data_IF_702254091080
#
_entry.id   IF_702254091080
#
_cell.length_a   1.000
_cell.length_b   1.000
_cell.length_c   1.000
_cell.angle_alpha   90.00
_cell.angle_beta   90.00
_cell.angle_gamma   90.00
#
_symmetry.space_group_name_H-M   'P 1'
#
loop_
_entity.id
_entity.type
_entity.pdbx_description
1 polymer ?
#
# COMPACT_ATOMS: atom_id res chain seq x y z
N UNK A 1 9.47 -2.16 -15.92
CA UNK A 1 8.56 -1.79 -14.70
C UNK A 1 8.44 -2.98 -14.31
N UNK A 2 7.98 -3.71 -13.18
CA UNK A 2 6.78 -4.77 -13.29
C UNK A 2 5.24 -4.37 -12.89
N UNK A 3 4.56 -4.99 -13.21
CA UNK A 3 3.44 -4.79 -13.45
C UNK A 3 2.66 -5.67 -11.87
N UNK A 4 1.42 -4.96 -11.78
CA UNK A 4 0.96 -5.05 -9.96
C UNK A 4 -0.53 -4.72 -10.30
N UNK A 5 -1.44 -5.34 -9.39
CA UNK A 5 -2.40 -5.08 -8.86
C UNK A 5 -2.84 -4.44 -7.52
N UNK A 6 -3.72 -3.94 -7.22
CA UNK A 6 -4.05 -3.84 -5.62
C UNK A 6 -5.44 -4.33 -5.61
N UNK A 7 -5.96 -4.94 -4.37
CA UNK A 7 -6.64 -5.56 -4.01
C UNK A 7 -7.72 -5.25 -2.80
N UNK A 8 -8.98 -5.21 -2.42
CA UNK A 8 -9.61 -5.33 -1.27
C UNK A 8 -10.76 -6.28 -1.30
N UNK A 9 -11.92 -6.11 0.08
CA UNK A 9 -13.23 -6.90 -0.05
C UNK A 9 -14.33 -6.85 -1.67
N UNK A 10 -13.79 -5.43 -2.05
CA UNK A 10 -14.18 -5.55 -3.52
C UNK A 10 -14.25 -6.08 -4.54
N UNK A 11 -13.05 -7.57 -4.68
CA UNK A 11 -12.83 -8.53 -5.07
C UNK A 11 -12.52 -9.45 -4.42
N UNK A 12 -13.66 -10.46 -4.16
CA UNK A 12 -13.32 -11.91 -4.07
C UNK A 12 -12.74 -12.78 -4.40
N UNK A 13 -11.85 -12.24 -5.85
CA UNK A 13 -10.76 -12.80 -6.43
C UNK A 13 -10.29 -11.64 -7.48
N UNK A 14 -9.27 -12.27 -8.46
CA UNK A 14 -8.47 -11.44 -9.20
C UNK A 14 -7.82 -12.12 -9.88
N UNK A 15 -7.83 -11.45 -11.41
CA UNK A 15 -6.52 -12.43 -12.29
C UNK A 15 -5.28 -12.17 -11.98
N UNK A 16 -4.35 -13.16 -11.80
CA UNK A 16 -2.96 -13.20 -11.89
C UNK A 16 -1.92 -13.41 -12.67
N UNK A 17 -2.53 -13.47 -13.91
CA UNK A 17 -1.56 -13.61 -15.43
C UNK A 17 -1.13 -12.34 -15.29
N UNK A 18 0.12 -12.49 -15.96
CA UNK A 18 1.46 -11.44 -16.03
C UNK A 18 1.45 -10.60 -14.67
N UNK A 19 1.09 -10.72 -13.55
CA UNK A 19 1.41 -9.73 -12.89
C UNK A 19 2.51 -10.14 -12.04
N UNK A 20 3.21 -9.40 -11.20
CA UNK A 20 4.74 -9.35 -10.90
C UNK A 20 4.58 -8.94 -8.92
N UNK A 21 3.50 -8.72 -8.88
CA UNK A 21 3.32 -8.17 -7.11
C UNK A 21 1.49 -7.88 -6.68
N UNK A 22 1.03 -7.80 -5.76
CA UNK A 22 -0.08 -7.83 -5.58
C UNK A 22 -0.12 -7.41 -4.14
N UNK A 23 -0.57 -6.15 -4.02
CA UNK A 23 -1.09 -4.69 -2.76
C UNK A 23 -2.40 -5.70 -2.39
N UNK A 24 -2.78 -5.73 -0.90
CA UNK A 24 -3.79 -7.02 -0.43
C UNK A 24 -4.16 -5.67 0.94
N UNK A 25 -5.63 -5.57 0.91
CA UNK A 25 -5.99 -4.40 2.27
C UNK A 25 -5.96 -5.75 3.18
N UNK A 26 -5.04 -5.15 4.61
CA UNK A 26 -5.35 -6.16 5.27
C UNK A 26 -6.57 -5.65 6.41
N UNK A 27 -6.70 -4.15 6.90
CA UNK A 27 -7.20 -3.33 7.57
C UNK A 27 -7.33 -2.43 7.60
N UNK A 28 -8.62 -1.61 8.18
CA UNK A 28 -9.22 -0.23 8.40
C UNK A 28 -9.64 -0.25 9.30
N UNK A 29 -9.01 1.30 10.17
CA UNK A 29 -9.30 1.93 11.16
C UNK A 29 -8.61 0.40 12.52
N UNK A 30 -9.63 0.48 13.44
CA UNK A 30 -9.23 -0.44 14.31
C UNK A 30 -9.98 -1.76 14.76
N UNK A 31 -10.61 -2.01 13.72
CA UNK A 31 -12.19 -2.93 13.56
C UNK A 31 -12.09 -3.68 12.51
N UNK A 32 -12.08 -3.58 10.98
CA UNK A 32 -12.17 -4.02 9.96
C UNK A 32 -10.56 -4.84 9.58
N UNK A 33 -11.23 -6.29 9.24
CA UNK A 33 -10.34 -6.72 8.53
C UNK A 33 -11.24 -7.33 7.16
N UNK A 34 -10.01 -7.62 6.00
CA UNK A 34 -10.55 -7.91 4.93
C UNK A 34 -10.75 -9.35 4.99
N UNK A 35 -12.19 -9.72 4.70
CA UNK A 35 -12.14 -10.95 4.88
C UNK A 35 -11.88 -11.51 3.20
N UNK A 36 -11.14 -11.58 2.30
CA UNK A 36 -10.58 -12.17 1.25
C UNK A 36 -9.23 -11.81 1.54
N UNK A 37 -8.69 -11.73 2.50
CA UNK A 37 -7.41 -11.64 3.14
C UNK A 37 -6.77 -12.85 2.76
N UNK A 38 -7.09 -13.79 3.64
CA UNK A 38 -6.46 -15.05 3.41
C UNK A 38 -5.95 -16.00 1.76
N UNK A 39 -7.82 -15.32 1.29
CA UNK A 39 -7.51 -16.27 0.17
C UNK A 39 -7.43 -15.63 -0.89
N UNK A 40 -6.83 -14.22 -1.01
CA UNK A 40 -6.01 -13.16 -1.76
C UNK A 40 -4.55 -13.21 -1.49
N UNK A 41 -4.28 -13.55 -0.33
CA UNK A 41 -2.84 -14.05 0.01
C UNK A 41 -2.38 -15.07 -0.41
N UNK A 42 -3.36 -16.31 -0.29
CA UNK A 42 -3.03 -17.31 -1.48
C UNK A 42 -2.76 -17.42 -2.40
N UNK A 43 -3.77 -16.86 -3.31
CA UNK A 43 -3.74 -16.87 -4.42
C UNK A 43 -2.44 -15.98 -5.36
N UNK A 44 -1.94 -15.01 -4.62
CA UNK A 44 -1.03 -13.90 -4.88
C UNK A 44 0.29 -14.99 -4.57
N UNK A 45 0.37 -15.89 -3.36
CA UNK A 45 1.50 -16.38 -3.30
C UNK A 45 1.10 -17.97 -4.03
N UNK A 46 0.32 -18.37 -4.39
CA UNK A 46 0.87 -19.65 -5.55
C UNK A 46 1.37 -18.94 -6.81
N UNK A 47 0.42 -17.90 -7.41
CA UNK A 47 1.49 -17.22 -8.78
C UNK A 47 2.61 -16.24 -8.62
N UNK A 48 3.34 -16.71 -7.41
CA UNK A 48 5.16 -16.21 -7.11
C UNK A 48 4.85 -14.59 -7.38
N UNK A 49 3.53 -13.77 -6.76
CA UNK A 49 3.92 -12.48 -7.08
C UNK A 49 4.52 -12.08 -5.64
N UNK A 50 5.58 -10.87 -5.47
CA UNK A 50 5.58 -10.21 -4.06
C UNK A 50 4.44 -9.67 -3.82
N UNK A 51 4.13 -9.97 -2.11
CA UNK A 51 2.91 -9.21 -1.70
C UNK A 51 3.69 -8.07 -0.56
N UNK A 52 2.25 -7.38 -0.85
CA UNK A 52 2.44 -6.17 0.00
C UNK A 52 0.68 -6.36 0.54
N UNK A 53 0.49 -5.84 1.75
CA UNK A 53 -0.32 -5.35 2.34
C UNK A 53 -0.39 -3.77 3.05
N UNK A 54 -1.71 -3.52 2.49
CA UNK A 54 -2.07 -1.78 3.12
C UNK A 54 -3.17 -1.97 4.32
N UNK A 55 -2.82 -0.52 4.54
CA UNK A 55 -4.34 -0.57 6.05
C UNK A 55 -4.68 1.13 5.34
N UNK A 56 -5.89 1.16 5.31
CA UNK A 56 -6.55 2.51 5.10
C UNK A 56 -6.86 2.87 6.45
N UNK A 57 -6.39 4.06 6.23
CA UNK A 57 -6.23 4.99 7.34
C UNK A 57 -7.03 6.20 8.07
N UNK A 58 -7.62 5.99 9.41
CA UNK A 58 -8.36 7.15 9.73
C UNK A 58 -8.05 7.86 10.54
N UNK A 59 -8.13 9.23 11.16
CA UNK A 59 -8.06 10.02 11.76
C UNK A 59 -7.81 9.42 13.77
N UNK A 60 -7.41 9.81 14.59
CA UNK A 60 -7.56 9.46 15.81
C UNK A 60 -6.19 8.56 16.25
N UNK A 61 -6.87 7.42 17.08
CA UNK A 61 -5.92 6.41 17.96
C UNK A 61 -5.04 5.97 16.65
N UNK A 62 -3.62 6.52 16.03
CA UNK A 62 -2.49 6.14 15.30
C UNK A 62 -2.35 5.10 15.94
N UNK A 63 -1.56 4.69 16.96
CA UNK A 63 -0.74 3.75 17.95
C UNK A 63 -1.72 2.42 17.77
N UNK A 64 -2.88 2.77 18.43
CA UNK A 64 -4.13 1.53 18.00
C UNK A 64 -4.29 0.65 16.63
N UNK A 65 -4.63 1.89 15.68
CA UNK A 65 -4.55 1.53 14.22
C UNK A 65 -3.35 0.35 13.82
N UNK A 66 -1.86 0.83 13.82
CA UNK A 66 -0.61 0.37 13.66
C UNK A 66 -0.50 -0.81 14.43
N UNK A 67 -1.16 -1.12 15.73
CA UNK A 67 -0.97 -2.40 16.51
C UNK A 67 -2.14 -3.38 15.81
N UNK A 68 -2.84 -3.03 15.55
CA UNK A 68 -4.08 -3.60 15.04
C UNK A 68 -3.71 -4.11 12.83
N UNK A 69 -3.28 -3.04 12.51
CA UNK A 69 -2.52 -3.61 11.48
C UNK A 69 -1.78 -4.38 10.97
N UNK A 70 -0.59 -4.61 11.68
CA UNK A 70 0.77 -5.43 12.66
C UNK A 70 0.24 -6.81 12.79
N UNK A 71 -0.91 -6.85 13.49
CA UNK A 71 -1.71 -7.82 14.54
C UNK A 71 -2.18 -8.64 13.11
N UNK A 72 -2.48 -8.20 12.37
CA UNK A 72 -3.76 -8.74 11.26
C UNK A 72 -3.09 -9.38 9.66
N UNK A 73 -1.96 -8.10 9.50
CA UNK A 73 -1.53 -8.42 8.23
C UNK A 73 -0.17 -9.46 8.31
N UNK A 74 -0.83 -10.70 7.49
CA UNK A 74 0.25 -11.94 7.76
C UNK A 74 1.59 -11.75 6.58
N UNK A 75 1.76 -10.94 6.71
CA UNK A 75 3.35 -10.50 6.43
C UNK A 75 4.43 -11.68 6.57
N UNK A 76 5.57 -12.07 5.43
CA UNK A 76 6.89 -12.31 5.83
C UNK A 76 7.93 -11.32 5.38
N UNK A 77 9.40 -12.44 5.49
CA UNK A 77 10.18 -11.45 4.85
C UNK A 77 10.32 -11.28 3.37
N UNK A 78 10.76 -10.16 3.14
CA UNK A 78 10.40 -9.80 1.53
C UNK A 78 9.06 -9.19 1.10
N UNK A 79 8.08 -9.19 2.36
CA UNK A 79 6.53 -8.41 1.42
C UNK A 79 6.80 -6.55 1.98
N UNK A 80 6.02 -5.85 1.22
CA UNK A 80 5.91 -4.90 1.45
C UNK A 80 4.45 -4.47 3.03
N UNK A 81 4.94 -3.26 3.06
CA UNK A 81 3.51 -3.21 3.96
C UNK A 81 3.30 -1.17 3.72
N UNK A 82 2.42 -1.17 3.85
CA UNK A 82 1.77 0.19 3.45
C UNK A 82 0.48 1.17 3.96
N UNK A 83 0.34 2.15 4.11
CA UNK A 83 -0.54 3.21 4.58
C UNK A 83 -1.30 3.75 3.47
N UNK A 84 -2.81 3.70 3.69
CA UNK A 84 -3.85 4.12 2.90
C UNK A 84 -4.10 5.63 3.29
N UNK A 85 -3.45 6.49 2.52
CA UNK A 85 -4.13 7.47 3.77
C UNK A 85 -4.99 8.81 2.24
N UNK A 86 -6.53 8.58 2.68
CA UNK A 86 -7.77 9.16 1.85
C UNK A 86 -8.33 10.00 2.62
N UNK A 87 -9.64 9.97 2.26
CA UNK A 87 -10.67 9.96 2.83
C UNK A 87 -11.33 9.02 3.08
N UNK A 88 -12.23 9.01 3.89
CA UNK A 88 -12.96 7.75 4.56
C UNK A 88 -14.11 7.54 4.23
N UNK A 89 -14.83 6.88 4.18
CA UNK A 89 -16.36 7.30 4.30
C UNK A 89 -17.23 7.44 4.24
N UNK A 90 -16.96 8.25 5.76
CA UNK A 90 -17.41 9.38 6.54
C UNK A 90 -17.07 10.68 6.22
N UNK A 91 -16.00 11.02 5.46
CA UNK A 91 -15.86 12.37 4.43
C UNK A 91 -14.93 12.86 5.59
N UNK A 92 -14.43 12.00 6.22
CA UNK A 92 -13.08 12.80 7.13
C UNK A 92 -11.83 12.35 6.71
N UNK A 93 -10.93 12.64 7.38
CA UNK A 93 -9.16 12.10 6.94
C UNK A 93 -8.16 12.23 7.76
N UNK A 94 -7.04 11.00 8.08
CA UNK A 94 -6.23 11.79 8.60
C UNK A 94 -5.34 12.86 8.46
N UNK A 95 -4.79 13.56 9.22
CA UNK A 95 -3.63 14.77 9.44
C UNK A 95 -2.78 14.52 8.75
N UNK A 96 -1.80 15.12 8.06
CA UNK A 96 -0.34 15.05 7.50
C UNK A 96 0.54 14.64 8.77
N UNK A 97 0.19 14.69 9.86
CA UNK A 97 0.91 14.47 11.09
C UNK A 97 0.37 13.54 11.35
N UNK A 98 -0.85 13.22 11.24
CA UNK A 98 -1.47 11.98 12.06
C UNK A 98 -0.92 10.34 10.68
N UNK A 99 -0.83 10.92 9.66
CA UNK A 99 -0.13 9.84 8.61
C UNK A 99 1.33 9.43 8.87
N UNK A 100 1.92 10.56 9.63
CA UNK A 100 3.22 10.35 9.20
C UNK A 100 3.74 9.94 10.96
N UNK A 101 2.75 9.72 11.89
CA UNK A 101 3.21 9.43 12.92
C UNK A 101 2.68 7.54 12.68
N UNK A 102 1.34 7.29 11.43
CA UNK A 102 1.21 5.87 11.03
C UNK A 102 2.29 5.21 11.29
N UNK A 103 2.80 5.88 9.83
CA UNK A 103 4.52 5.39 9.51
C UNK A 103 5.21 5.18 10.04
N UNK A 104 5.69 5.90 11.05
CA UNK A 104 6.84 5.77 11.93
C UNK A 104 6.36 5.00 13.05
N UNK A 105 5.01 4.68 13.38
CA UNK A 105 4.84 3.52 14.23
C UNK A 105 4.73 1.92 13.85
N UNK A 106 4.35 1.67 12.68
CA UNK A 106 4.29 0.49 11.65
C UNK A 106 6.02 0.44 11.67
N UNK A 107 6.76 1.34 11.14
CA UNK A 107 8.27 0.68 10.81
C UNK A 107 8.74 0.87 12.36
N UNK A 108 8.30 1.31 13.77
CA UNK A 108 8.73 0.76 14.98
C UNK A 108 8.36 -0.39 15.23
N UNK A 109 6.74 -1.12 14.77
CA UNK A 109 6.49 -2.14 15.14
C UNK A 109 7.09 -2.72 13.54
N UNK A 110 7.69 -2.77 12.91
CA UNK A 110 7.87 -3.89 12.31
C UNK A 110 9.40 -3.19 11.35
N UNK A 111 10.56 -3.21 12.07
CA UNK A 111 12.09 -2.98 11.38
C UNK A 111 12.55 -3.43 10.90
N UNK A 112 11.88 -5.11 10.30
CA UNK A 112 12.36 -5.67 8.91
C UNK A 112 11.64 -5.64 7.85
N UNK A 113 10.53 -4.43 7.36
CA UNK A 113 10.25 -4.55 6.55
C UNK A 113 10.19 -3.04 6.16
N UNK A 114 9.72 -2.71 4.70
CA UNK A 114 9.48 -1.72 4.37
C UNK A 114 8.24 -1.02 4.34
N UNK A 115 8.49 0.25 4.76
CA UNK A 115 6.83 0.35 4.83
C UNK A 115 6.41 1.94 4.10
N UNK A 116 5.23 1.78 2.85
CA UNK A 116 5.26 2.92 2.10
C UNK A 116 3.78 3.45 2.98
N UNK A 117 4.06 4.83 1.94
CA UNK A 117 2.92 5.69 1.65
C UNK A 117 1.74 5.68 0.29
N UNK A 118 1.08 5.47 0.35
CA UNK A 118 -0.26 5.06 -0.37
C UNK A 118 -0.75 6.28 -0.08
N UNK A 119 -0.78 7.33 -1.28
CA UNK A 119 -2.06 8.46 -1.33
C UNK A 119 -2.11 9.19 -3.19
N UNK A 120 -3.56 9.49 -3.19
CA UNK A 120 -3.43 10.27 -4.90
C UNK A 120 -2.60 11.72 -4.61
N UNK A 121 -2.32 12.07 -6.01
CA UNK A 121 -1.97 12.92 -6.34
C UNK A 121 -2.48 14.43 -5.78
N UNK A 122 -4.05 14.21 -5.33
CA UNK A 122 -4.59 15.55 -4.93
C UNK A 122 -4.00 15.70 -3.18
N UNK A 123 -3.70 14.49 -2.29
CA UNK A 123 -3.34 14.63 -1.20
C UNK A 123 -1.99 15.07 -1.19
N UNK A 124 -0.95 14.13 -2.43
CA UNK A 124 0.64 14.88 -2.43
C UNK A 124 0.91 16.13 -2.53
N UNK A 125 0.03 16.91 -3.32
CA UNK A 125 0.30 17.91 -3.60
C UNK A 125 -0.24 18.92 -2.65
N UNK A 126 -1.84 18.60 -2.04
CA UNK A 126 -2.28 19.39 -1.27
C UNK A 126 -2.76 19.32 0.28
N UNK A 127 -1.96 18.13 0.81
CA UNK A 127 -2.71 17.46 2.07
C UNK A 127 -0.73 17.46 2.62
N UNK A 128 -0.35 16.64 1.83
CA UNK A 128 1.30 16.42 2.29
C UNK A 128 1.53 18.05 2.44
N UNK A 129 2.99 18.07 3.29
CA UNK A 129 4.05 19.03 3.70
C UNK A 129 4.96 18.58 4.71
N UNK A 130 5.34 17.20 4.61
CA UNK A 130 6.31 16.86 4.84
C UNK A 130 7.19 16.12 3.69
N UNK A 131 6.49 15.76 2.76
CA UNK A 131 7.25 14.84 1.81
C UNK A 131 7.65 12.96 2.31
N UNK A 132 6.87 13.20 3.72
CA UNK A 132 7.50 11.69 4.66
C UNK A 132 6.77 10.39 3.98
N UNK A 133 7.35 9.69 2.98
CA UNK A 133 6.45 8.39 2.53
C UNK A 133 7.45 7.57 2.92
N UNK A 134 7.58 7.20 4.21
CA UNK A 134 7.98 6.35 4.79
C UNK A 134 9.43 6.01 3.69
N UNK A 135 9.32 4.00 3.33
CA UNK A 135 10.75 3.93 3.05
C UNK A 135 10.20 4.16 1.02
N UNK A 136 8.92 4.55 0.82
CA UNK A 136 8.47 5.13 -0.70
C UNK A 136 7.06 5.25 -1.23
N UNK A 137 6.58 6.05 -2.05
CA UNK A 137 5.72 6.60 -2.43
C UNK A 137 4.92 5.70 -2.86
N UNK A 138 3.88 5.41 -2.86
CA UNK A 138 3.29 4.53 -4.36
C UNK A 138 2.02 5.83 -4.23
N UNK A 139 2.00 6.43 -5.58
CA UNK A 139 0.83 7.53 -5.57
C UNK A 139 -0.08 6.99 -6.59
N UNK A 140 -1.23 7.04 -6.30
CA UNK A 140 -2.45 6.85 -7.62
C UNK A 140 -2.37 8.50 -8.28
N UNK A 141 -2.15 8.03 -9.58
CA UNK A 141 -2.56 9.12 -10.66
C UNK A 141 -3.32 8.33 -12.09
N UNK A 142 -3.89 8.74 -12.32
CA UNK A 142 -4.68 7.88 -13.57
C UNK A 142 -4.57 8.40 -15.17
N UNK A 143 -3.31 7.86 -15.52
CA UNK A 143 -2.50 8.72 -16.98
C UNK A 143 -1.37 7.24 -17.13
N UNK A 144 -0.81 7.92 -18.23
CA UNK A 144 0.20 6.50 -18.91
C UNK A 144 0.98 5.90 -17.31
N UNK A 145 0.84 4.71 -17.52
CA UNK A 145 1.90 4.02 -16.75
C UNK A 145 3.14 4.79 -16.65
N UNK A 146 3.48 4.43 -15.11
CA UNK A 146 4.93 4.86 -14.73
C UNK A 146 5.33 6.67 -15.38
N UNK A 147 4.53 7.12 -15.47
CA UNK A 147 4.33 8.59 -15.61
C UNK A 147 3.26 9.49 -14.77
N UNK A 148 3.48 9.16 -13.59
CA UNK A 148 2.61 10.25 -12.67
C UNK A 148 2.88 11.66 -12.79
N UNK A 149 2.08 12.70 -13.05
CA UNK A 149 2.37 14.15 -13.02
C UNK A 149 2.67 15.09 -11.28
N UNK A 150 3.81 14.13 -10.83
CA UNK A 150 4.91 14.54 -10.02
C UNK A 150 5.69 14.98 -9.92
N UNK A 151 6.56 15.62 -9.38
CA UNK A 151 7.96 15.75 -8.93
C UNK A 151 8.58 14.64 -8.35
N UNK A 152 8.21 14.26 -7.56
CA UNK A 152 8.74 13.70 -6.07
C UNK A 152 9.03 11.71 -6.55
N UNK A 153 10.11 11.47 -6.65
CA UNK A 153 10.28 9.86 -6.79
C UNK A 153 8.98 9.06 -5.91
N UNK A 154 8.80 8.20 -6.83
CA UNK A 154 7.90 7.03 -6.33
C UNK A 154 8.70 5.50 -6.38
N UNK A 155 7.85 4.86 -6.15
CA UNK A 155 8.17 3.21 -6.39
C UNK A 155 7.02 2.36 -6.75
N UNK A 156 5.97 2.93 -6.36
CA UNK A 156 4.31 2.02 -7.40
C UNK A 156 4.00 3.21 -7.55
N UNK A 157 3.19 3.14 -8.92
CA UNK A 157 2.67 3.78 -9.20
C UNK A 157 0.85 3.41 -9.84
N UNK A 158 -0.09 3.46 -9.80
CA UNK A 158 -1.79 3.42 -9.77
C UNK A 158 -2.18 3.47 -10.40
N UNK A 159 -2.00 3.80 -12.16
CA UNK A 159 -2.07 4.47 -13.37
C UNK A 159 -3.78 3.93 -13.73
N UNK A 160 -4.76 3.67 -13.11
CA UNK A 160 -5.90 3.26 -13.12
C UNK A 160 -6.70 2.50 -12.60
N UNK A 161 -7.79 2.41 -11.89
CA UNK A 161 -8.80 2.12 -11.36
C UNK A 161 -9.74 1.27 -11.97
N UNK A 162 -10.00 1.29 -13.42
CA UNK A 162 -10.36 0.69 -13.94
C UNK A 162 -10.55 -0.47 -15.04
N UNK A 163 -10.90 -1.76 -15.27
CA UNK A 163 -11.85 -2.37 -14.36
C UNK A 163 -11.09 -2.80 -12.58
N UNK A 164 -10.21 -2.28 -12.57
CA UNK A 164 -9.93 -2.82 -11.53
C UNK A 164 -8.17 -1.77 -11.02
N UNK A 165 -7.79 -1.45 -10.06
CA UNK A 165 -6.33 -0.99 -8.98
C UNK A 165 -5.58 -1.56 -9.93
N UNK A 166 -4.28 -0.85 -11.15
CA UNK A 166 -3.46 -1.38 -11.78
C UNK A 166 -2.22 -0.74 -11.64
N UNK A 167 -0.75 -1.14 -10.96
CA UNK A 167 0.06 -0.44 -10.78
C UNK A 167 1.12 -0.73 -11.42
N UNK A 168 1.86 -0.22 -12.01
CA UNK A 168 3.66 -0.49 -12.20
C UNK A 168 4.52 -0.03 -10.68
N UNK A 169 5.48 -1.14 -10.69
CA UNK A 169 7.00 -0.68 -9.81
C UNK A 169 7.57 -0.55 -10.37
N UNK A 170 8.61 0.48 -9.65
CA UNK A 170 10.01 1.25 -10.79
C UNK A 170 10.86 0.40 -9.94
N UNK A 171 10.70 -1.23 -10.14
CA UNK A 171 11.93 -2.38 -10.38
C UNK A 171 12.42 -2.56 -11.49
N UNK A 172 13.52 -3.85 -11.43
CA UNK A 172 14.09 -4.06 -12.46
C UNK A 172 13.82 -5.31 -12.55
N UNK A 173 13.31 -6.18 -11.21
CA UNK A 173 13.28 -7.59 -11.33
C UNK A 173 11.76 -7.67 -9.92
N UNK A 174 11.53 -8.77 -9.99
CA UNK A 174 11.14 -9.25 -8.66
C UNK A 174 11.89 -9.42 -7.77
N UNK A 175 12.90 -10.07 -8.16
CA UNK A 175 14.33 -10.49 -7.15
C UNK A 175 14.59 -9.34 -6.52
N UNK A 176 14.91 -8.24 -7.44
CA UNK A 176 15.16 -6.61 -6.78
C UNK A 176 14.12 -5.96 -6.06
N UNK A 177 12.56 -6.43 -5.90
CA UNK A 177 11.61 -5.58 -5.35
C UNK A 177 11.39 -6.72 -4.12
N UNK A 178 11.84 -7.83 -3.75
CA UNK A 178 11.99 -8.71 -3.18
C UNK A 178 13.52 -8.02 -1.92
N UNK A 179 14.24 -7.76 -2.65
CA UNK A 179 15.94 -7.81 -2.04
C UNK A 179 15.13 -6.13 -1.39
N UNK A 180 14.89 -5.49 -1.92
CA UNK A 180 14.64 -4.01 -1.42
C UNK A 180 13.58 -4.01 -0.55
N UNK A 181 12.75 -5.24 -0.34
CA UNK A 181 11.59 -5.30 0.61
C UNK A 181 12.17 -5.29 2.59
N UNK A 182 13.36 -5.70 2.08
CA UNK A 182 14.12 -6.20 3.47
C UNK A 182 15.08 -5.27 3.50
N UNK A 183 15.11 -4.61 4.48
CA UNK A 183 15.52 -3.67 5.10
C UNK A 183 17.21 -3.54 5.29
#
# INVERSE_FOLDING_TARGET
>A
MLHGVDVSSYQSSFDTDGLDFVFIKATEGRSYVNPHLASQVKRARDASCVVGFYHFLWPGNLTAQAEYFVSKAPEKAGDLLAVDWEVTGDGTRATNAEKDRFIREVKRLRPDHRVLLYCNRHFWLNYDTTSYAGDGLWIADYVTAGKPRIKATWRIHQHTDNPLDKDVAAFASRTAMRNWARP
#
